data_IF_565318164014
#
_entry.id   IF_565318164014
#
_cell.length_a   1.000
_cell.length_b   1.000
_cell.length_c   1.000
_cell.angle_alpha   90.00
_cell.angle_beta   90.00
_cell.angle_gamma   90.00
#
_symmetry.space_group_name_H-M   'P 1'
#
loop_
_entity.id
_entity.type
_entity.pdbx_description
1 polymer ?
#
# COMPACT_ATOMS: atom_id res chain seq x y z
N UNK A 1 6.99 -4.37 5.75
CA UNK A 1 5.70 -4.92 5.47
C UNK A 1 5.10 -4.55 4.46
N UNK A 2 4.58 -3.93 3.98
CA UNK A 2 4.30 -2.97 2.35
C UNK A 2 5.46 -3.08 1.68
N UNK A 3 6.85 -2.81 1.78
CA UNK A 3 7.95 -2.93 1.44
C UNK A 3 8.03 -3.85 0.70
N UNK A 4 7.73 -5.43 1.75
CA UNK A 4 7.76 -7.11 1.64
C UNK A 4 7.02 -7.07 0.47
N UNK A 5 5.91 -6.44 0.31
CA UNK A 5 4.69 -6.92 -0.15
C UNK A 5 5.16 -6.46 -1.73
N UNK A 6 5.41 -5.08 -1.73
CA UNK A 6 5.76 -4.59 -3.62
C UNK A 6 6.81 -5.66 -3.60
N UNK A 7 8.09 -5.95 -3.02
CA UNK A 7 9.45 -7.07 -3.23
C UNK A 7 8.65 -7.86 -4.08
N UNK A 8 7.45 -8.40 -3.42
CA UNK A 8 7.55 -10.06 -3.33
C UNK A 8 6.54 -9.57 -4.42
N UNK A 9 5.43 -9.29 -4.99
CA UNK A 9 4.96 -8.71 -5.91
C UNK A 9 5.98 -8.77 -7.47
N UNK A 10 6.60 -8.18 -7.44
CA UNK A 10 7.80 -7.66 -8.18
C UNK A 10 8.68 -9.39 -8.35
N UNK A 11 9.10 -9.50 -7.48
CA UNK A 11 10.02 -10.99 -7.89
C UNK A 11 9.08 -12.07 -8.16
N UNK A 12 7.64 -12.06 -7.60
CA UNK A 12 7.01 -13.73 -8.02
C UNK A 12 6.17 -13.51 -9.23
N UNK A 13 5.70 -12.09 -9.43
CA UNK A 13 4.75 -12.05 -10.64
C UNK A 13 5.36 -11.07 -11.52
N UNK A 14 6.45 -10.58 -11.66
CA UNK A 14 7.33 -10.16 -12.56
C UNK A 14 6.75 -9.16 -13.40
N UNK A 15 5.75 -8.18 -12.34
CA UNK A 15 5.66 -6.65 -12.44
C UNK A 15 6.13 -5.09 -12.11
N UNK A 16 6.34 -4.43 -12.87
CA UNK A 16 6.50 -2.96 -12.47
C UNK A 16 6.79 -2.46 -11.12
N UNK A 17 7.17 -1.97 -10.52
CA UNK A 17 7.16 -0.89 -9.48
C UNK A 17 6.00 -0.38 -9.30
N UNK A 18 5.59 0.64 -10.70
CA UNK A 18 3.97 1.30 -10.68
C UNK A 18 3.32 0.11 -10.61
N UNK A 19 3.18 -1.35 -11.52
CA UNK A 19 1.84 -2.21 -11.29
C UNK A 19 1.82 -2.91 -9.70
N UNK A 20 3.37 -3.01 -9.26
CA UNK A 20 2.79 -3.49 -7.87
C UNK A 20 2.09 -2.44 -6.71
N UNK A 21 2.39 -0.91 -7.17
CA UNK A 21 1.72 0.03 -6.28
C UNK A 21 0.53 0.45 -6.26
N UNK A 22 0.35 0.13 -7.47
CA UNK A 22 -1.24 -0.12 -7.80
C UNK A 22 -2.19 -1.30 -7.37
N UNK A 23 -1.47 -2.41 -7.62
CA UNK A 23 -1.73 -3.31 -7.06
C UNK A 23 -2.24 -3.30 -5.55
N UNK A 24 -1.24 -2.88 -4.79
CA UNK A 24 -1.29 -2.54 -3.01
C UNK A 24 -2.61 -1.62 -2.96
N UNK A 25 -2.43 -0.70 -3.91
CA UNK A 25 -4.22 0.23 -3.34
C UNK A 25 -4.83 -0.71 -3.58
N UNK A 26 -5.27 -1.12 -4.72
CA UNK A 26 -6.53 -2.29 -5.21
C UNK A 26 -7.12 -3.10 -3.98
N UNK A 27 -5.89 -3.41 -3.05
CA UNK A 27 -5.82 -4.34 -1.82
C UNK A 27 -6.49 -3.26 -1.05
N UNK A 28 -6.23 -2.62 -0.66
CA UNK A 28 -6.25 -1.50 0.58
C UNK A 28 -7.78 -0.87 0.32
N UNK A 29 -7.92 -1.18 -0.35
CA UNK A 29 -9.73 -0.37 -0.75
C UNK A 29 -10.19 -1.57 -1.11
N UNK A 30 -10.06 -2.82 -1.64
CA UNK A 30 -10.95 -4.02 -1.05
C UNK A 30 -11.14 -4.34 0.20
N UNK A 31 -10.13 -4.38 0.65
CA UNK A 31 -10.09 -5.14 1.88
C UNK A 31 -10.85 -3.67 3.39
N UNK A 32 -10.64 -2.26 3.16
CA UNK A 32 -11.22 -1.31 3.44
C UNK A 32 -13.25 -1.40 3.19
N UNK A 33 -13.56 -1.69 1.90
CA UNK A 33 -14.72 -2.25 1.54
C UNK A 33 -15.57 -3.07 2.27
N UNK A 34 -14.76 -4.49 2.55
CA UNK A 34 -15.23 -5.71 2.89
C UNK A 34 -15.03 -5.60 4.88
N UNK A 35 -13.63 -4.70 5.19
CA UNK A 35 -13.78 -4.96 6.52
C UNK A 35 -13.89 -3.45 6.93
N UNK A 36 -15.26 -2.53 6.72
CA UNK A 36 -14.83 -1.30 7.37
C UNK A 36 -14.51 -0.94 8.78
N UNK A 37 -14.98 -1.72 9.75
CA UNK A 37 -14.74 -1.57 10.70
C UNK A 37 -12.92 -1.31 11.52
N UNK A 38 -12.01 -1.79 10.34
CA UNK A 38 -10.65 -1.73 10.20
C UNK A 38 -9.80 -0.40 9.48
N UNK A 39 -11.01 0.52 9.39
CA UNK A 39 -10.65 1.13 8.15
C UNK A 39 -9.53 2.16 8.78
N UNK A 40 -9.45 3.09 9.62
CA UNK A 40 -7.99 3.32 10.03
C UNK A 40 -6.72 2.67 10.36
N UNK A 41 -6.92 1.14 10.89
CA UNK A 41 -6.10 0.35 11.04
C UNK A 41 -5.67 -0.03 9.98
N UNK A 42 -6.38 -0.01 8.46
CA UNK A 42 -5.79 0.01 7.45
C UNK A 42 -4.80 1.23 6.63
N UNK A 43 -5.62 2.26 6.63
CA UNK A 43 -4.89 3.58 6.66
C UNK A 43 -3.67 3.73 7.49
N UNK A 44 -3.49 3.23 8.32
CA UNK A 44 -2.15 3.23 9.16
C UNK A 44 -0.96 3.08 8.53
N UNK A 45 -1.14 1.55 8.64
CA UNK A 45 -0.81 0.24 7.72
C UNK A 45 -0.35 0.67 6.37
N UNK A 46 -1.10 1.41 5.75
CA UNK A 46 -0.81 1.72 4.51
C UNK A 46 0.31 3.23 3.99
N UNK A 47 0.24 4.30 4.80
CA UNK A 47 0.21 5.03 4.78
C UNK A 47 1.58 5.41 4.52
N UNK A 48 2.67 4.44 4.71
CA UNK A 48 4.03 5.03 4.55
C UNK A 48 4.24 4.79 2.87
N UNK A 49 3.09 4.44 1.78
CA UNK A 49 3.04 4.05 0.65
C UNK A 49 2.47 5.47 -0.32
N UNK A 50 1.27 6.05 0.22
CA UNK A 50 0.68 7.33 0.07
C UNK A 50 1.91 8.08 -0.80
N UNK A 51 2.01 7.72 -2.50
CA UNK A 51 2.86 8.88 -3.61
C UNK A 51 2.08 10.77 -2.62
N UNK A 52 3.15 11.38 -1.66
CA UNK A 52 2.58 12.19 -1.34
C UNK A 52 3.35 12.71 0.25
N UNK A 53 3.34 11.26 0.85
CA UNK A 53 3.66 11.02 2.77
C UNK A 53 5.33 11.36 2.66
N UNK A 54 5.72 11.86 1.80
CA UNK A 54 7.13 12.06 2.25
C UNK A 54 7.78 13.65 2.37
N UNK A 55 6.61 14.67 2.05
CA UNK A 55 6.64 16.43 2.26
C UNK A 55 6.01 16.23 4.01
N UNK A 56 5.73 15.87 4.36
CA UNK A 56 4.98 16.23 6.09
C UNK A 56 6.07 15.78 6.89
N UNK A 57 7.31 15.57 7.27
CA UNK A 57 8.09 14.77 7.81
C UNK A 57 9.12 15.99 7.94
N UNK A 58 9.04 17.01 7.93
CA UNK A 58 10.18 18.06 8.63
C UNK A 58 9.33 19.37 8.57
N UNK A 59 9.45 19.29 9.64
CA UNK A 59 10.27 20.42 10.49
C UNK A 59 10.92 19.28 11.92
#
# INVERSE_FOLDING_TARGET
MIVDLIEKLKLQVGITDEQATKAVEVIKDFVKEKFPMFGGAIDDAFKKYSPGANDDFMP
#
